data_IF_628322020481
#
_entry.id   IF_628322020481
#
_cell.length_a   1.000
_cell.length_b   1.000
_cell.length_c   1.000
_cell.angle_alpha   90.00
_cell.angle_beta   90.00
_cell.angle_gamma   90.00
#
_symmetry.space_group_name_H-M   'P 1'
#
loop_
_entity.id
_entity.type
_entity.pdbx_description
1 polymer ?
#
# COMPACT_ATOMS: atom_id res chain seq x y z
N UNK A 1 -0.25 16.27 -15.62
CA UNK A 1 1.13 16.09 -15.03
C UNK A 1 1.63 15.46 -16.45
N UNK A 2 3.55 15.57 -16.81
CA UNK A 2 3.88 15.19 -17.72
C UNK A 2 4.01 13.67 -17.02
N UNK A 3 4.20 13.09 -18.21
CA UNK A 3 4.12 11.45 -17.84
C UNK A 3 6.25 11.09 -17.30
N UNK A 4 6.36 10.51 -16.25
CA UNK A 4 7.31 10.76 -15.90
C UNK A 4 7.98 9.21 -15.97
N UNK A 5 8.45 9.24 -17.88
CA UNK A 5 9.04 8.02 -18.30
C UNK A 5 10.28 7.91 -18.67
N UNK A 6 10.92 7.17 -18.17
CA UNK A 6 12.81 6.40 -18.68
C UNK A 6 12.39 5.68 -20.11
N UNK A 7 13.56 6.58 -20.69
CA UNK A 7 13.24 5.85 -21.98
C UNK A 7 14.96 5.30 -21.78
N UNK A 8 15.00 3.63 -22.24
CA UNK A 8 15.98 3.32 -22.90
C UNK A 8 16.61 3.89 -23.96
N UNK A 9 17.99 4.08 -23.84
CA UNK A 9 18.83 4.48 -25.09
C UNK A 9 18.60 3.37 -26.14
N UNK A 10 19.45 2.15 -25.42
CA UNK A 10 19.19 0.92 -26.72
C UNK A 10 18.29 0.73 -27.49
N UNK A 11 16.88 0.49 -26.97
CA UNK A 11 15.89 0.06 -27.73
C UNK A 11 14.38 0.80 -27.69
N UNK A 12 14.92 2.19 -27.12
CA UNK A 12 13.53 3.13 -26.76
C UNK A 12 12.45 2.48 -25.71
N UNK A 13 12.61 1.56 -25.21
CA UNK A 13 11.41 1.28 -24.25
C UNK A 13 11.50 2.32 -23.25
N UNK A 14 10.04 2.82 -22.90
CA UNK A 14 9.59 3.78 -21.91
C UNK A 14 9.26 2.98 -20.72
N UNK A 15 9.48 3.41 -19.65
CA UNK A 15 9.03 2.91 -18.70
C UNK A 15 8.67 3.72 -17.70
N UNK A 16 7.62 3.70 -17.08
CA UNK A 16 7.37 4.83 -15.17
C UNK A 16 8.40 4.14 -14.38
N UNK A 17 8.85 5.00 -13.87
CA UNK A 17 9.44 4.84 -11.97
C UNK A 17 8.34 3.61 -10.95
N UNK A 18 7.25 3.92 -11.43
CA UNK A 18 6.57 2.95 -10.93
C UNK A 18 5.77 1.77 -11.00
N UNK A 19 6.59 1.54 -12.32
CA UNK A 19 5.78 0.69 -13.36
C UNK A 19 5.88 -0.70 -12.52
N UNK A 20 5.44 -1.84 -12.68
CA UNK A 20 5.77 -2.94 -11.59
C UNK A 20 5.74 -2.66 -10.44
N UNK A 21 5.18 -1.86 -9.63
CA UNK A 21 5.14 -1.88 -8.26
C UNK A 21 3.74 -1.22 -7.77
N UNK A 22 3.52 -1.59 -6.83
CA UNK A 22 2.22 -1.62 -5.74
C UNK A 22 1.67 0.03 -6.59
N UNK A 23 2.41 0.96 -6.73
CA UNK A 23 2.37 2.63 -7.15
C UNK A 23 2.15 2.24 -8.97
N UNK A 24 2.04 1.26 -9.42
CA UNK A 24 1.24 1.25 -10.96
C UNK A 24 0.44 1.66 -11.06
N UNK A 25 0.63 2.82 -11.88
CA UNK A 25 -0.96 3.51 -13.09
C UNK A 25 -1.29 4.61 -11.86
N UNK A 26 -0.37 5.00 -10.78
CA UNK A 26 -1.44 5.70 -10.17
C UNK A 26 -1.23 7.24 -10.80
N UNK A 27 -2.44 7.76 -10.60
CA UNK A 27 -2.75 9.50 -10.44
C UNK A 27 -2.10 9.99 -9.34
N UNK A 28 -2.31 9.76 -8.35
CA UNK A 28 -2.18 10.17 -7.22
C UNK A 28 -0.60 10.41 -6.58
N UNK A 29 -0.38 11.50 -6.04
CA UNK A 29 1.03 12.43 -5.73
C UNK A 29 1.57 10.46 -4.87
N UNK A 30 3.08 10.70 -5.24
CA UNK A 30 3.92 9.51 -4.43
C UNK A 30 4.15 9.91 -2.76
N UNK A 31 3.92 11.28 -3.09
CA UNK A 31 4.01 11.75 -1.28
C UNK A 31 2.67 11.46 -0.27
N UNK A 32 1.32 11.64 -1.06
CA UNK A 32 0.34 10.90 -0.38
C UNK A 32 0.31 9.15 -0.44
N UNK A 33 1.48 8.72 -1.21
CA UNK A 33 1.51 7.34 -1.05
C UNK A 33 2.31 6.69 0.25
N UNK A 34 3.54 7.39 0.50
CA UNK A 34 4.30 7.49 0.92
C UNK A 34 3.33 7.78 2.96
N UNK A 35 2.61 8.45 2.68
CA UNK A 35 1.85 8.92 3.84
C UNK A 35 0.85 7.87 4.17
N UNK A 36 0.10 7.24 3.32
CA UNK A 36 -0.51 6.11 3.26
C UNK A 36 -0.04 4.84 3.80
N UNK A 37 1.20 4.40 3.56
CA UNK A 37 1.79 3.74 3.80
C UNK A 37 2.33 3.72 5.46
N UNK A 38 2.88 4.80 5.78
CA UNK A 38 3.24 4.97 6.80
C UNK A 38 2.06 4.93 8.12
N UNK A 39 0.69 5.45 7.62
CA UNK A 39 -0.19 5.06 8.33
C UNK A 39 -1.12 3.76 8.67
N UNK A 40 -0.71 2.95 7.72
CA UNK A 40 -1.17 1.72 7.75
C UNK A 40 -0.04 0.94 8.53
N UNK A 41 0.92 1.11 8.00
CA UNK A 41 1.57 0.45 8.61
C UNK A 41 2.36 0.74 9.90
N UNK A 42 1.79 1.67 10.71
CA UNK A 42 1.98 2.51 12.32
C UNK A 42 0.97 1.57 12.91
N UNK A 43 -0.08 1.11 12.34
CA UNK A 43 -1.37 1.00 12.99
C UNK A 43 -1.73 -0.62 13.43
N UNK A 44 -1.48 -1.21 14.54
CA UNK A 44 -1.62 -2.34 14.81
C UNK A 44 -2.95 -3.51 14.71
N UNK A 45 -3.74 -2.42 14.73
CA UNK A 45 -5.70 -2.46 14.55
C UNK A 45 -5.86 -2.57 13.20
N UNK A 46 -4.94 -2.15 12.37
CA UNK A 46 -5.38 -1.49 10.87
C UNK A 46 -6.35 -0.38 10.65
N UNK A 47 -6.47 0.34 9.52
CA UNK A 47 -6.97 1.75 9.14
C UNK A 47 -7.75 1.38 8.05
N UNK A 48 -9.30 2.16 8.72
CA UNK A 48 -10.63 1.85 7.78
C UNK A 48 -10.68 2.90 6.55
N UNK A 49 -10.73 2.46 5.26
CA UNK A 49 -10.55 3.45 4.21
C UNK A 49 -11.26 4.52 4.35
N UNK A 50 -12.68 5.27 4.76
CA UNK A 50 -13.08 6.06 5.71
C UNK A 50 -12.24 6.75 6.71
N UNK A 51 -11.57 6.15 7.43
CA UNK A 51 -10.80 6.52 8.16
C UNK A 51 -9.38 7.96 7.65
N UNK A 52 -8.81 6.95 6.98
CA UNK A 52 -7.60 7.42 5.56
C UNK A 52 -8.21 8.06 4.71
N UNK A 53 -9.38 8.20 4.29
CA UNK A 53 -9.65 9.28 3.45
C UNK A 53 -10.36 10.35 4.19
N UNK A 54 -10.56 10.92 5.47
CA UNK A 54 -11.01 11.54 6.59
C UNK A 54 -9.23 12.59 6.73
N UNK A 55 -8.55 11.55 7.04
CA UNK A 55 -7.27 11.75 7.82
C UNK A 55 -6.37 12.14 6.41
N UNK A 56 -6.41 12.33 5.48
CA UNK A 56 -5.66 12.70 4.71
C UNK A 56 -6.74 13.28 3.53
N UNK A 57 -7.74 13.65 3.26
CA UNK A 57 -8.72 14.74 2.52
C UNK A 57 -8.04 14.38 1.38
N UNK A 58 -8.55 12.97 1.43
CA UNK A 58 -8.43 12.25 -0.39
C UNK A 58 -9.98 11.39 -0.32
N UNK A 59 -10.40 11.40 -1.53
CA UNK A 59 -11.56 10.86 -1.56
C UNK A 59 -11.73 9.44 -1.43
N UNK A 60 -12.93 8.80 -0.76
CA UNK A 60 -13.18 7.57 -0.60
C UNK A 60 -12.25 6.23 -1.05
N UNK A 61 -12.49 6.51 -2.97
CA UNK A 61 -12.22 5.67 -3.73
C UNK A 61 -10.60 5.65 -3.72
N UNK A 62 -10.22 6.86 -3.53
CA UNK A 62 -8.40 6.38 -3.81
C UNK A 62 -8.11 6.20 -2.61
N UNK A 63 -8.82 6.34 -1.37
CA UNK A 63 -8.17 5.80 -0.23
C UNK A 63 -8.57 4.26 0.13
N UNK A 64 -9.66 3.62 -0.33
CA UNK A 64 -10.00 2.32 -0.50
C UNK A 64 -8.81 2.06 -1.20
N UNK A 65 -8.39 2.40 -2.61
CA UNK A 65 -7.42 1.83 -3.63
C UNK A 65 -6.39 1.39 -3.29
N UNK A 66 -5.98 2.98 -2.55
CA UNK A 66 -4.65 2.76 -1.50
C UNK A 66 -4.78 1.28 -0.54
N UNK A 67 -5.57 1.24 0.07
CA UNK A 67 -5.52 0.58 1.44
C UNK A 67 -5.24 -1.20 0.73
N UNK A 68 -6.40 -1.52 -0.18
CA UNK A 68 -6.38 -2.75 -0.71
C UNK A 68 -5.04 -2.96 -1.23
N UNK A 69 -4.10 -2.26 -2.24
CA UNK A 69 -3.16 -2.34 -2.96
C UNK A 69 -2.02 -2.88 -1.87
N UNK A 70 -2.10 -2.06 -0.44
CA UNK A 70 -1.16 -1.97 0.16
C UNK A 70 -0.82 -3.27 1.12
N UNK A 71 -2.28 -3.79 1.51
CA UNK A 71 -2.67 -5.16 2.12
C UNK A 71 -2.17 -6.31 1.56
N UNK A 72 -2.40 -6.17 0.31
CA UNK A 72 -2.10 -7.30 -0.85
C UNK A 72 -0.83 -7.55 -0.63
N UNK A 73 -0.12 -6.43 -0.88
CA UNK A 73 1.49 -6.33 -1.06
C UNK A 73 2.11 -7.27 0.33
N UNK A 74 1.65 -6.33 1.62
CA UNK A 74 1.80 -6.98 2.66
C UNK A 74 2.01 -8.09 3.22
N UNK A 75 0.38 -8.89 2.58
CA UNK A 75 -0.10 -10.46 2.31
C UNK A 75 0.97 -10.93 2.03
N UNK A 76 1.34 -10.70 0.74
CA UNK A 76 2.62 -11.48 -0.26
C UNK A 76 3.80 -11.14 0.30
N UNK A 77 3.80 -10.40 1.24
CA UNK A 77 5.48 -10.66 2.08
C UNK A 77 5.34 -11.15 3.48
N UNK A 78 4.38 -11.54 3.66
CA UNK A 78 3.89 -12.57 4.86
C UNK A 78 4.08 -13.84 4.69
N UNK A 79 3.47 -13.90 3.74
CA UNK A 79 2.88 -15.67 2.94
C UNK A 79 4.79 -16.15 2.46
N UNK A 80 5.79 -14.87 2.72
CA UNK A 80 6.99 -15.58 1.86
C UNK A 80 7.90 -16.16 3.25
N UNK A 81 7.31 -15.84 4.56
CA UNK A 81 7.86 -16.37 5.93
C UNK A 81 7.15 -17.19 7.10
N UNK A 82 7.47 -18.57 7.99
CA UNK A 82 6.63 -18.60 8.73
C UNK A 82 7.42 -18.34 10.11
N UNK A 83 5.99 -17.83 10.77
CA UNK A 83 6.91 -17.67 12.20
C UNK A 83 7.00 -19.19 12.72
N UNK A 84 8.40 -19.26 13.61
CA UNK A 84 8.94 -20.40 14.02
C UNK A 84 9.63 -20.25 15.24
N UNK A 85 9.66 -21.10 15.69
CA UNK A 85 9.91 -21.20 17.74
C UNK A 85 9.05 -21.28 18.44
N UNK A 86 9.04 -20.18 19.57
CA UNK A 86 8.16 -19.83 20.60
C UNK A 86 7.26 -18.37 20.33
N UNK A 87 5.93 -18.76 19.45
CA UNK A 87 5.27 -17.75 19.03
C UNK A 87 4.28 -17.14 20.66
N UNK A 88 4.17 -16.14 20.60
CA UNK A 88 3.78 -15.08 21.85
C UNK A 88 2.55 -14.49 20.52
N UNK A 89 1.11 -14.43 20.82
CA UNK A 89 0.30 -13.69 20.25
C UNK A 89 -0.42 -12.90 21.03
N UNK A 90 -0.76 -11.49 21.57
CA UNK A 90 -0.94 -10.78 22.32
C UNK A 90 -2.79 -10.78 22.26
N UNK A 91 -3.35 -10.37 21.07
CA UNK A 91 -3.96 -9.73 20.78
C UNK A 91 -5.07 -10.80 20.04
N UNK A 92 -6.12 -12.05 20.30
CA UNK A 92 -6.57 -12.22 19.76
C UNK A 92 -8.22 -11.84 19.98
N UNK A 93 -8.77 -11.66 18.99
CA UNK A 93 -10.51 -11.35 18.96
C UNK A 93 -11.47 -12.08 17.93
N UNK A 94 -12.12 -13.06 19.05
CA UNK A 94 -12.89 -14.03 18.73
C UNK A 94 -14.36 -13.55 18.68
N UNK A 95 -15.01 -13.72 17.59
CA UNK A 95 -16.73 -13.11 17.31
C UNK A 95 -16.85 -11.68 17.94
N UNK A 96 -18.08 -11.23 17.14
CA UNK A 96 -19.14 -10.49 17.60
C UNK A 96 -20.31 -11.30 16.94
N UNK A 97 -20.92 -10.33 18.17
CA UNK A 97 -22.27 -10.22 17.49
C UNK A 97 -22.69 -8.94 16.60
#
# INVERSE_FOLDING_TARGET
PKRLLYECKGCRYQVSATAGSVLHRTRTSLLTWFWALFLISSDKRGHPALSLSKEMGISYWVAWTMLQKIRTVMGQQDDKYKLHGLVEMDEAYFGGE
#
